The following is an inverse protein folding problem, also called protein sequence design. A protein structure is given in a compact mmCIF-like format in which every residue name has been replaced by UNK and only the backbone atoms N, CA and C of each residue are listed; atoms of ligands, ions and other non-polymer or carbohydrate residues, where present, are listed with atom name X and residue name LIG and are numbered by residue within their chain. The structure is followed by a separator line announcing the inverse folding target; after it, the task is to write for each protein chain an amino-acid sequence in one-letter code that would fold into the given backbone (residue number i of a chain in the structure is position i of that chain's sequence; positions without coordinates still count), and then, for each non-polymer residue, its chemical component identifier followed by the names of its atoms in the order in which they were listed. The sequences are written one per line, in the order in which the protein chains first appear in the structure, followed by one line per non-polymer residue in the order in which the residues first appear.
data_IF_609468456563
#
_entry.id   IF_609468456563
#
_cell.length_a   1.000
_cell.length_b   1.000
_cell.length_c   1.000
_cell.angle_alpha   90.00
_cell.angle_beta   90.00
_cell.angle_gamma   90.00
#
_symmetry.space_group_name_H-M   'P 1'
#
loop_
_entity.id
_entity.type
_entity.pdbx_description
1 polymer ?
#
# COMPACT_ATOMS: atom_id res chain seq x y z
N UNK A 1 -23.70 4.13 -5.93
CA UNK A 1 -24.13 2.53 -5.57
C UNK A 1 -24.26 2.17 -7.18
N UNK A 2 -23.43 1.31 -7.79
CA UNK A 2 -23.49 0.47 -8.60
C UNK A 2 -24.66 -0.38 -8.88
N UNK A 3 -25.63 -0.06 -9.59
CA UNK A 3 -26.66 -0.97 -9.80
C UNK A 3 -26.30 -1.72 -10.83
N UNK A 4 -24.95 -2.11 -11.52
CA UNK A 4 -24.47 -2.91 -12.34
C UNK A 4 -23.38 -3.58 -12.20
N UNK A 5 -22.92 -3.47 -11.45
CA UNK A 5 -20.88 -4.41 -11.43
C UNK A 5 -21.40 -5.75 -10.68
N UNK A 6 -20.67 -6.42 -11.35
CA UNK A 6 -19.79 -7.65 -10.94
C UNK A 6 -18.98 -7.49 -10.05
N UNK A 7 -19.02 -8.01 -8.73
CA UNK A 7 -17.96 -8.06 -7.59
C UNK A 7 -17.42 -9.58 -7.62
N UNK A 8 -15.94 -9.03 -7.63
CA UNK A 8 -15.16 -10.27 -7.52
C UNK A 8 -14.39 -10.21 -6.16
N UNK A 9 -13.92 -11.36 -5.63
CA UNK A 9 -13.37 -11.26 -4.29
C UNK A 9 -12.25 -12.81 -4.44
N UNK A 10 -11.11 -12.31 -4.22
CA UNK A 10 -9.65 -12.86 -4.28
C UNK A 10 -8.64 -12.27 -5.19
N UNK A 11 -7.33 -12.80 -5.40
CA UNK A 11 -6.84 -12.39 -6.39
C UNK A 11 -6.75 -13.30 -7.40
N UNK A 12 -6.49 -12.63 -8.91
CA UNK A 12 -6.51 -13.07 -9.82
C UNK A 12 -5.03 -13.25 -10.70
N UNK A 13 -4.91 -14.16 -11.46
CA UNK A 13 -3.44 -14.47 -12.32
C UNK A 13 -4.01 -13.39 -13.63
N UNK A 14 -2.96 -13.19 -14.82
CA UNK A 14 -2.94 -12.78 -15.65
C UNK A 14 -4.04 -13.16 -16.73
N UNK A 15 -3.57 -15.10 -16.84
CA UNK A 15 -4.68 -15.82 -17.03
C UNK A 15 -6.48 -15.84 -17.49
N UNK A 16 -6.26 -15.36 -15.97
CA UNK A 16 -7.57 -15.16 -15.05
C UNK A 16 -8.25 -13.64 -15.27
N UNK A 17 -7.39 -12.60 -15.53
CA UNK A 17 -7.69 -11.56 -15.83
C UNK A 17 -7.96 -11.37 -16.98
N UNK A 18 -7.38 -11.51 -18.14
CA UNK A 18 -7.49 -11.92 -19.33
C UNK A 18 -8.59 -12.30 -20.04
N UNK A 19 -8.75 -13.50 -19.31
CA UNK A 19 -10.07 -14.37 -19.59
C UNK A 19 -11.41 -13.81 -19.44
N UNK A 20 -11.83 -13.11 -18.27
CA UNK A 20 -12.35 -12.13 -17.40
C UNK A 20 -12.60 -11.21 -18.43
N UNK A 21 -11.60 -10.22 -19.12
CA UNK A 21 -11.80 -9.17 -19.64
C UNK A 21 -12.57 -9.47 -21.16
N UNK A 22 -11.96 -11.08 -21.64
CA UNK A 22 -12.19 -11.49 -23.05
C UNK A 22 -14.13 -11.85 -22.81
N UNK A 23 -14.11 -12.37 -21.87
CA UNK A 23 -15.41 -12.75 -21.59
C UNK A 23 -16.55 -11.77 -21.53
N UNK A 24 -16.37 -10.50 -20.98
CA UNK A 24 -17.11 -9.51 -20.30
C UNK A 24 -16.76 -8.28 -21.28
N UNK A 25 -15.98 -8.58 -22.38
CA UNK A 25 -16.06 -7.18 -23.25
C UNK A 25 -15.11 -5.80 -22.71
N UNK A 26 -14.18 -5.98 -21.80
CA UNK A 26 -13.75 -5.53 -21.06
C UNK A 26 -12.62 -4.01 -21.73
N UNK A 27 -12.91 -3.34 -21.82
CA UNK A 27 -11.90 -2.17 -23.18
C UNK A 27 -11.20 -1.32 -22.42
N UNK A 28 -11.17 -1.06 -21.18
CA UNK A 28 -10.08 -0.35 -20.02
C UNK A 28 -9.94 -0.86 -18.80
N UNK A 29 -9.24 -0.86 -18.04
CA UNK A 29 -8.90 -1.34 -16.67
C UNK A 29 -8.52 -0.21 -16.19
N UNK A 30 -8.82 -0.03 -14.78
CA UNK A 30 -8.73 0.97 -13.77
C UNK A 30 -7.90 0.22 -12.71
N UNK A 31 -6.66 0.61 -12.23
CA UNK A 31 -5.54 0.23 -11.38
C UNK A 31 -6.06 1.25 -9.74
N UNK A 32 -6.61 1.07 -8.88
CA UNK A 32 -7.16 1.72 -7.95
C UNK A 32 -6.16 0.73 -6.68
N UNK A 33 -5.29 0.37 -6.77
CA UNK A 33 -4.86 -0.79 -5.92
C UNK A 33 -3.28 0.47 -4.84
N UNK A 34 -3.06 -0.09 -3.85
CA UNK A 34 -2.71 0.70 -3.13
C UNK A 34 -1.47 0.18 -3.68
N UNK A 35 0.10 1.49 -3.37
CA UNK A 35 1.10 1.44 -4.10
C UNK A 35 1.94 0.44 -4.50
N UNK A 36 1.87 -0.48 -2.77
CA UNK A 36 2.86 -1.41 -2.91
C UNK A 36 2.35 -2.74 -3.14
N UNK A 37 0.88 -2.79 -3.67
CA UNK A 37 0.50 -4.35 -4.72
C UNK A 37 1.46 -4.23 -6.10
N UNK A 38 2.82 -4.63 -5.78
CA UNK A 38 3.79 -4.88 -6.80
C UNK A 38 3.00 -5.63 -7.76
N UNK A 39 3.06 -6.90 -7.46
CA UNK A 39 2.52 -8.19 -7.92
C UNK A 39 0.93 -7.64 -9.08
N UNK A 40 0.41 -7.03 -8.54
CA UNK A 40 -1.16 -7.09 -8.77
C UNK A 40 -1.03 -5.98 -10.08
N UNK A 41 0.04 -4.80 -10.01
CA UNK A 41 0.83 -3.94 -10.77
C UNK A 41 1.29 -4.50 -11.76
N UNK A 42 2.51 -5.49 -11.55
CA UNK A 42 2.96 -6.41 -12.66
C UNK A 42 2.01 -7.34 -13.39
N UNK A 43 0.82 -7.59 -12.97
CA UNK A 43 0.07 -8.35 -13.64
C UNK A 43 -0.84 -7.67 -14.44
N UNK A 44 -1.28 -6.68 -13.98
CA UNK A 44 -1.97 -5.64 -14.88
C UNK A 44 -1.21 -5.03 -16.07
N UNK A 45 0.15 -5.33 -15.73
CA UNK A 45 0.98 -4.30 -16.85
C UNK A 45 1.31 -5.60 -17.95
N UNK A 46 1.34 -6.89 -17.45
CA UNK A 46 1.49 -8.03 -18.66
C UNK A 46 0.21 -8.07 -19.46
N UNK A 47 -1.55 -8.21 -19.16
CA UNK A 47 -2.31 -8.13 -19.05
C UNK A 47 -2.82 -6.94 -20.22
N UNK A 48 -2.04 -5.90 -19.79
CA UNK A 48 -2.34 -4.88 -21.17
C UNK A 48 -1.73 -4.98 -22.00
N UNK A 49 -0.57 -5.55 -22.18
CA UNK A 49 0.51 -5.70 -23.49
C UNK A 49 -0.30 -6.86 -24.14
N UNK A 50 -0.72 -8.08 -23.59
CA UNK A 50 -1.38 -9.48 -24.06
C UNK A 50 -2.63 -8.94 -24.75
N UNK A 51 -3.39 -8.39 -24.58
CA UNK A 51 -4.50 -8.29 -24.41
C UNK A 51 -5.08 -7.05 -25.24
N UNK A 52 -3.70 -5.99 -25.31
CA UNK A 52 -4.01 -4.90 -26.14
C UNK A 52 -4.81 -3.73 -25.48
N UNK A 53 -5.31 -3.58 -23.77
CA UNK A 53 -6.30 -3.29 -23.18
C UNK A 53 -5.56 -1.76 -22.62
N UNK A 54 -6.20 -0.88 -22.54
CA UNK A 54 -4.89 0.59 -21.84
C UNK A 54 -5.55 0.35 -19.80
N UNK A 55 -4.36 0.34 -19.55
CA UNK A 55 -4.50 0.39 -17.79
C UNK A 55 -4.49 1.89 -17.41
N UNK A 56 -5.40 1.93 -16.61
CA UNK A 56 -5.56 4.10 -16.12
C UNK A 56 -5.03 3.51 -14.69
N UNK A 57 -3.89 4.16 -14.34
CA UNK A 57 -3.67 3.76 -12.46
C UNK A 57 -4.01 5.00 -11.95
N UNK A 58 -5.16 4.92 -11.21
CA UNK A 58 -5.28 6.30 -10.82
C UNK A 58 -3.87 6.30 -9.12
N UNK A 59 -3.72 7.29 -8.94
CA UNK A 59 -2.35 6.92 -8.23
C UNK A 59 -3.45 8.23 -6.87
N UNK A 60 -2.06 7.91 -5.81
CA UNK A 60 -2.75 8.41 -4.70
C UNK A 60 -2.04 10.00 -4.98
N UNK A 61 -2.29 10.63 -3.95
CA UNK A 61 -1.68 11.81 -3.35
C UNK A 61 -0.57 12.19 -2.33
N UNK A 62 0.63 12.21 -2.90
CA UNK A 62 2.03 11.81 -2.11
C UNK A 62 2.73 13.44 -1.42
N UNK A 63 2.69 13.66 -0.68
CA UNK A 63 3.17 14.53 0.26
C UNK A 63 4.76 14.87 -0.57
N UNK A 64 5.03 16.30 -0.62
CA UNK A 64 6.75 16.39 -0.50
C UNK A 64 7.51 15.45 0.58
N UNK A 65 8.37 14.66 -0.13
CA UNK A 65 9.20 14.06 1.24
C UNK A 65 9.87 15.27 2.25
N UNK A 66 9.89 14.60 3.19
CA UNK A 66 10.64 15.17 4.47
C UNK A 66 12.22 14.36 4.60
N UNK A 67 13.48 14.89 3.71
CA UNK A 67 14.76 14.29 3.90
C UNK A 67 15.17 14.86 5.73
N UNK A 68 15.00 15.57 5.98
CA UNK A 68 15.04 16.01 7.52
C UNK A 68 14.97 15.51 8.70
N UNK A 69 13.80 15.20 8.57
CA UNK A 69 12.95 14.17 9.87
C UNK A 69 12.91 12.91 9.46
N UNK A 70 13.07 12.51 8.13
CA UNK A 70 12.58 10.68 7.68
C UNK A 70 13.20 10.12 7.27
N UNK A 71 13.62 8.99 8.26
CA UNK A 71 14.54 8.19 7.00
C UNK A 71 14.24 7.25 6.00
N UNK A 72 14.38 7.72 4.83
CA UNK A 72 13.85 7.24 3.37
C UNK A 72 14.61 6.06 3.12
N UNK A 73 14.24 4.97 2.76
CA UNK A 73 14.74 3.78 2.85
C UNK A 73 14.48 3.24 1.18
N UNK A 74 14.83 2.38 0.70
CA UNK A 74 14.57 2.72 -0.62
C UNK A 74 13.58 1.18 -0.75
N UNK A 75 13.82 0.22 -0.32
CA UNK A 75 13.37 -1.27 -0.22
C UNK A 75 13.19 -2.02 1.71
N UNK A 76 12.71 -2.77 1.55
CA UNK A 76 12.72 -3.58 3.48
C UNK A 76 14.20 -3.85 3.14
N UNK A 77 15.13 -4.15 2.38
CA UNK A 77 16.44 -4.91 2.83
C UNK A 77 17.57 -3.10 3.43
N UNK A 78 17.37 -2.04 2.68
CA UNK A 78 17.70 -1.10 3.18
C UNK A 78 17.03 -0.36 4.36
N UNK A 79 15.71 -0.62 4.55
CA UNK A 79 15.12 -0.04 6.13
C UNK A 79 15.89 -1.12 7.32
N UNK A 80 15.90 -2.51 7.02
CA UNK A 80 16.52 -3.82 7.88
C UNK A 80 18.32 -3.15 8.13
N UNK A 81 19.04 -2.62 7.40
CA UNK A 81 20.22 -2.11 6.99
C UNK A 81 20.38 -0.88 8.55
N UNK A 82 19.87 0.31 8.08
CA UNK A 82 19.38 1.60 8.43
C UNK A 82 19.14 0.79 9.73
N UNK A 83 17.65 0.44 10.14
CA UNK A 83 17.29 0.44 11.61
C UNK A 83 18.61 -0.37 12.48
N UNK A 84 19.18 -1.79 12.04
CA UNK A 84 20.35 -2.09 12.83
C UNK A 84 21.40 -1.44 13.11
N UNK A 85 21.88 -0.44 11.71
CA UNK A 85 22.91 0.35 12.31
C UNK A 85 22.66 1.55 13.50
N UNK A 86 21.45 1.65 13.51
CA UNK A 86 20.95 3.14 13.94
C UNK A 86 20.94 2.21 15.46
N UNK A 87 20.97 1.13 15.91
CA UNK A 87 20.33 0.17 17.41
C UNK A 87 19.10 0.66 17.91
N UNK A 88 18.34 0.17 16.92
CA UNK A 88 16.86 0.66 16.84
C UNK A 88 16.73 -1.20 18.17
N UNK A 89 16.19 -0.77 19.30
CA UNK A 89 15.78 -2.10 19.85
C UNK A 89 14.46 -1.80 20.03
N UNK A 90 13.44 -1.16 20.18
CA UNK A 90 12.07 -1.24 20.33
C UNK A 90 11.47 -0.58 19.18
N UNK A 91 10.88 -1.44 17.99
CA UNK A 91 10.52 -1.21 16.67
C UNK A 91 8.77 -1.47 16.85
N UNK A 92 8.20 -0.06 16.46
CA UNK A 92 6.69 -0.44 15.68
C UNK A 92 6.90 -0.15 14.27
N UNK A 93 5.86 -1.76 13.55
CA UNK A 93 6.27 -1.98 11.97
C UNK A 93 4.25 -1.17 11.93
N UNK A 94 4.52 -0.37 10.95
CA UNK A 94 3.00 0.32 10.28
C UNK A 94 2.75 -0.79 9.01
N UNK A 95 3.60 -1.58 8.84
CA UNK A 95 3.81 -1.71 6.86
C UNK A 95 2.70 -3.06 7.08
N UNK A 96 1.90 -3.55 7.85
CA UNK A 96 1.10 -4.44 7.60
C UNK A 96 1.32 -5.86 7.27
N UNK A 97 0.54 -6.67 7.85
CA UNK A 97 0.68 -8.46 8.08
C UNK A 97 1.89 -9.34 6.75
N UNK A 98 1.75 -8.85 5.53
CA UNK A 98 2.58 -9.24 4.48
C UNK A 98 4.17 -8.75 4.61
N UNK A 99 4.71 -8.15 4.98
CA UNK A 99 5.85 -7.67 5.40
C UNK A 99 6.61 -8.42 6.47
N UNK A 100 5.44 -9.19 7.47
CA UNK A 100 5.96 -9.78 8.88
C UNK A 100 7.53 -10.40 8.27
N UNK A 101 7.21 -11.05 7.40
CA UNK A 101 8.14 -12.28 7.05
C UNK A 101 9.54 -11.61 6.56
N UNK A 102 9.44 -10.49 5.90
CA UNK A 102 10.61 -9.27 5.20
C UNK A 102 11.20 -8.80 6.24
N UNK A 103 10.71 -8.71 7.43
CA UNK A 103 10.95 -8.72 8.52
C UNK A 103 11.73 -8.91 9.93
N UNK A 104 11.79 -9.90 9.19
CA UNK A 104 12.23 -11.33 9.90
C UNK A 104 13.40 -10.85 10.65
N UNK A 105 14.84 -10.38 10.21
CA UNK A 105 16.21 -10.49 10.76
C UNK A 105 15.98 -8.92 11.72
N UNK A 106 14.66 -8.23 11.81
CA UNK A 106 14.81 -7.56 12.67
C UNK A 106 13.99 -8.15 13.92
N UNK A 107 13.11 -8.36 13.93
CA UNK A 107 12.10 -9.16 15.37
C UNK A 107 12.91 -10.33 15.62
N UNK A 108 13.85 -11.22 15.04
CA UNK A 108 14.47 -11.95 16.12
C UNK A 108 15.39 -11.35 16.53
N UNK A 109 15.66 -10.11 16.54
CA UNK A 109 17.01 -9.61 17.60
C UNK A 109 16.21 -8.03 18.18
N UNK A 110 15.45 -8.60 17.82
CA UNK A 110 14.73 -6.44 18.54
C UNK A 110 13.48 -6.80 18.62
N UNK A 111 12.83 -6.33 19.77
CA UNK A 111 11.41 -5.85 19.86
C UNK A 111 10.67 -5.12 19.03
N UNK A 112 10.28 -6.27 18.17
CA UNK A 112 9.47 -5.19 17.17
C UNK A 112 7.99 -5.88 17.53
N UNK A 113 6.73 -4.10 17.31
CA UNK A 113 5.33 -4.46 17.14
C UNK A 113 4.86 -4.25 15.76
N UNK A 114 3.93 -5.46 15.59
CA UNK A 114 3.34 -5.17 14.30
C UNK A 114 1.95 -4.47 14.31
N UNK A 115 1.43 -3.15 13.63
CA UNK A 115 0.02 -2.70 13.56
C UNK A 115 -0.38 -3.91 12.32
N UNK A 116 -1.27 -4.29 12.59
CA UNK A 116 -2.43 -5.00 11.18
C UNK A 116 -3.73 -5.20 11.24
N UNK A 117 -4.35 -5.26 9.91
CA UNK A 117 -5.92 -5.16 9.92
C UNK A 117 -6.19 -6.12 11.05
N UNK A 118 -7.53 -6.21 11.65
CA UNK A 118 -8.30 -7.50 12.61
C UNK A 118 -9.02 -8.40 11.74
N UNK A 119 -8.34 -9.06 10.77
CA UNK A 119 -8.76 -9.97 10.25
C UNK A 119 -8.13 -11.09 10.25
N UNK A 120 -9.45 -12.34 10.88
CA UNK A 120 -8.80 -13.92 10.45
C UNK A 120 -7.94 -14.16 9.56
N UNK A 121 -7.35 -13.88 8.35
CA UNK A 121 -6.41 -13.91 7.87
C UNK A 121 -5.39 -13.78 7.67
N UNK A 122 -5.11 -11.79 8.74
CA UNK A 122 -4.29 -11.79 8.81
C UNK A 122 -3.45 -12.14 10.47
N UNK A 123 -4.44 -12.81 11.07
CA UNK A 123 -3.57 -13.34 12.47
C UNK A 123 -3.23 -14.54 11.61
N UNK A 124 -4.01 -15.83 10.76
CA UNK A 124 -3.19 -16.73 10.32
C UNK A 124 -2.12 -16.30 9.78
N UNK A 125 -1.87 -15.87 8.74
CA UNK A 125 -0.72 -15.04 8.09
C UNK A 125 0.81 -14.57 9.27
N UNK A 126 0.28 -14.10 9.98
CA UNK A 126 1.18 -13.78 10.85
C UNK A 126 1.77 -14.63 11.30
N UNK A 127 1.08 -15.90 11.90
CA UNK A 127 1.43 -17.31 12.72
C UNK A 127 2.23 -18.16 11.81
N UNK A 128 1.32 -18.17 10.70
CA UNK A 128 2.62 -18.75 9.40
C UNK A 128 3.76 -18.27 9.03
N UNK A 129 3.97 -17.04 9.55
CA UNK A 129 5.39 -16.48 9.69
C UNK A 129 6.03 -16.73 10.49
N UNK A 130 5.93 -17.11 11.87
CA UNK A 130 6.23 -17.20 13.23
C UNK A 130 6.27 -16.57 14.02
N UNK A 131 5.51 -15.25 13.47
CA UNK A 131 5.39 -13.89 14.38
C UNK A 131 4.67 -14.50 15.77
N UNK A 132 4.81 -14.00 16.52
CA UNK A 132 4.38 -13.74 18.09
C UNK A 132 3.44 -13.05 17.76
N UNK A 133 2.34 -13.78 18.38
CA UNK A 133 0.51 -13.02 18.15
C UNK A 133 0.27 -11.94 19.40
N UNK A 134 1.84 -11.72 20.79
CA UNK A 134 1.43 -10.83 21.78
C UNK A 134 2.21 -9.54 21.20
N UNK A 135 2.57 -9.53 20.15
CA UNK A 135 2.94 -8.99 19.82
C UNK A 135 2.62 -7.58 18.61
N UNK A 136 1.49 -8.57 18.31
CA UNK A 136 0.72 -7.74 17.16
C UNK A 136 -0.96 -6.84 17.68
N UNK A 137 -0.65 -5.75 17.64
CA UNK A 137 -1.77 -4.90 17.42
C UNK A 137 -2.68 -4.53 16.29
N UNK A 138 -3.80 -4.41 16.75
CA UNK A 138 -5.17 -4.05 15.57
C UNK A 138 -5.39 -2.78 15.30
N UNK A 139 -5.40 -2.66 13.85
CA UNK A 139 -5.82 -1.26 13.43
C UNK A 139 -7.42 -1.24 13.68
N UNK A 140 -8.16 0.12 14.34
CA UNK A 140 -9.02 0.07 14.86
C UNK A 140 -9.40 1.91 13.60
N UNK A 141 -10.32 1.86 12.45
CA UNK A 141 -10.16 3.37 11.77
C UNK A 141 -11.14 4.68 13.11
N UNK A 142 -9.97 5.29 12.49
CA UNK A 142 -10.47 6.36 13.34
C UNK A 142 -9.83 6.67 14.75
N UNK A 143 -8.83 5.60 15.09
CA UNK A 143 -8.07 5.65 16.53
C UNK A 143 -6.91 6.88 16.57
N UNK A 144 -6.93 7.26 17.76
CA UNK A 144 -5.29 8.18 17.18
C UNK A 144 -4.13 7.62 17.17
N UNK A 145 -3.06 7.71 16.36
CA UNK A 145 -2.20 7.35 15.83
C UNK A 145 -1.02 7.23 16.83
N UNK A 146 -1.21 8.16 17.68
CA UNK A 146 -0.60 8.57 19.19
C UNK A 146 -0.85 7.82 20.26
N UNK A 147 -2.28 6.65 20.19
CA UNK A 147 -2.46 6.18 21.39
C UNK A 147 -1.34 4.77 21.48
N UNK A 148 -1.41 3.91 20.50
CA UNK A 148 -0.33 2.82 20.73
C UNK A 148 1.22 3.47 20.44
N UNK A 149 0.96 4.41 20.20
CA UNK A 149 3.26 4.77 20.26
C UNK A 149 3.04 5.08 21.37
N UNK A 150 2.28 5.86 22.08
CA UNK A 150 2.46 6.56 23.91
C UNK A 150 2.16 5.26 24.57
N UNK A 151 1.60 3.71 24.14
CA UNK A 151 1.19 2.76 25.04
C UNK A 151 2.83 1.61 25.06
N UNK A 152 3.37 1.74 24.00
CA UNK A 152 4.50 0.75 23.20
C UNK A 152 6.09 1.44 23.51
N UNK A 153 6.00 2.97 23.39
CA UNK A 153 6.81 3.99 23.76
C UNK A 153 8.45 2.80 22.55
N UNK A 154 8.04 2.93 21.14
CA UNK A 154 9.13 2.54 20.46
C UNK A 154 9.98 3.73 20.39
N UNK A 155 11.31 2.71 19.98
CA UNK A 155 12.13 4.24 19.38
C UNK A 155 12.66 4.87 18.33
N UNK A 156 11.77 3.88 17.07
CA UNK A 156 11.26 4.34 16.08
C UNK A 156 9.86 3.73 14.97
N UNK A 157 9.51 4.17 14.22
CA UNK A 157 8.38 4.06 13.61
C UNK A 157 8.97 3.37 12.20
N UNK A 158 8.63 2.29 11.71
CA UNK A 158 8.49 1.89 10.52
C UNK A 158 7.22 1.96 9.17
N UNK A 159 7.10 2.98 8.55
CA UNK A 159 5.90 3.55 7.81
C UNK A 159 6.48 2.44 6.01
N UNK A 160 4.76 2.44 5.33
CA UNK A 160 4.98 2.88 3.70
C UNK A 160 4.86 4.12 3.20
N UNK A 161 5.95 4.66 2.18
CA UNK A 161 4.85 6.05 1.53
C UNK A 161 3.60 5.70 0.76
N UNK A 162 2.25 5.42 1.96
CA UNK A 162 1.60 5.05 1.66
C UNK A 162 0.25 6.39 0.83
N UNK A 163 1.03 7.38 0.72
CA UNK A 163 0.76 8.68 0.43
C UNK A 163 -0.87 9.11 1.53
N UNK A 164 -1.90 10.39 1.39
CA UNK A 164 -2.11 10.91 1.78
C UNK A 164 -3.89 10.04 2.23
N UNK A 165 -3.91 9.65 1.20
CA UNK A 165 -5.54 8.36 2.00
C UNK A 165 -4.85 7.29 2.47
N UNK A 166 -3.62 7.10 2.48
CA UNK A 166 -3.04 5.84 3.35
C UNK A 166 -2.56 5.58 5.42
N UNK A 167 -3.12 7.29 5.37
CA UNK A 167 -2.93 8.07 7.06
C UNK A 167 -1.12 7.67 7.06
N UNK A 168 -0.20 8.08 6.06
CA UNK A 168 1.31 8.67 6.26
C UNK A 168 1.21 9.60 6.76
N UNK A 169 0.63 10.60 6.04
CA UNK A 169 1.15 11.95 6.95
C UNK A 169 0.48 12.27 8.92
N UNK A 170 -0.53 11.58 8.96
CA UNK A 170 -1.08 11.70 10.48
C UNK A 170 0.17 10.27 11.04
N UNK A 171 0.36 9.73 10.58
CA UNK A 171 1.45 8.73 11.17
C UNK A 171 2.69 9.13 11.38
N UNK A 172 3.68 9.88 10.30
CA UNK A 172 4.59 10.88 10.57
C UNK A 172 4.62 11.72 11.13
N UNK A 173 2.78 12.62 11.56
CA UNK A 173 2.64 13.84 12.43
C UNK A 173 3.15 13.35 14.28
N UNK A 174 2.13 12.44 14.69
CA UNK A 174 1.82 11.69 15.45
C UNK A 174 3.06 11.09 15.95
N UNK A 175 4.26 10.88 15.08
CA UNK A 175 5.38 10.13 15.63
C UNK A 175 6.56 11.82 16.22
N UNK A 176 6.47 12.54 14.88
CA UNK A 176 7.43 13.71 15.24
C UNK A 176 6.94 14.49 16.41
N UNK A 177 5.61 14.25 17.30
CA UNK A 177 5.16 15.04 18.60
C UNK A 177 5.37 14.06 19.28
N UNK A 178 5.73 12.61 19.31
CA UNK A 178 6.55 12.05 20.44
C UNK A 178 7.70 11.89 19.96
N UNK A 179 8.39 12.64 19.02
CA UNK A 179 9.73 12.64 18.98
C UNK A 179 10.65 10.99 18.77
N UNK A 180 10.11 10.30 18.64
CA UNK A 180 10.00 9.02 17.81
C UNK A 180 10.77 9.01 16.17
N UNK A 181 11.48 8.38 15.83
CA UNK A 181 12.29 8.34 14.83
C UNK A 181 11.48 7.45 13.45
N UNK A 182 11.66 7.96 12.56
CA UNK A 182 10.66 7.79 11.71
C UNK A 182 11.48 6.75 9.90
N UNK A 183 11.00 5.73 10.06
CA UNK A 183 11.84 5.14 8.90
C UNK A 183 10.50 5.10 7.71
N UNK A 184 10.96 5.00 6.44
CA UNK A 184 10.07 5.29 5.30
C UNK A 184 10.10 4.71 4.58
N UNK A 185 9.69 3.55 3.81
CA UNK A 185 10.08 3.08 2.41
C UNK A 185 9.43 3.88 1.27
N UNK A 186 10.18 4.09 0.45
CA UNK A 186 9.80 4.46 -1.08
C UNK A 186 9.04 3.51 -1.87
N UNK A 187 7.80 4.05 -2.00
CA UNK A 187 6.70 4.12 -3.23
C UNK A 187 7.49 2.91 -4.42
N UNK A 188 7.30 1.90 -4.70
CA UNK A 188 7.56 1.64 -6.11
C UNK A 188 7.05 2.88 -7.05
N UNK A 189 8.09 2.69 -7.91
CA UNK A 189 7.90 3.46 -9.03
C UNK A 189 6.88 2.63 -10.14
N UNK A 190 5.69 3.52 -10.77
CA UNK A 190 4.60 3.18 -11.22
C UNK A 190 5.27 2.93 -12.85
N UNK A 191 5.07 1.96 -13.54
CA UNK A 191 5.28 1.37 -14.92
C UNK A 191 5.08 3.01 -15.99
N UNK A 192 5.88 2.70 -16.54
CA UNK A 192 5.39 3.94 -17.98
C UNK A 192 4.71 3.47 -18.80
N UNK A 193 4.07 2.67 -18.70
CA UNK A 193 2.99 1.65 -19.85
C UNK A 193 1.57 2.33 -18.70
N UNK A 194 1.54 2.52 -17.77
CA UNK A 194 0.09 3.04 -17.11
C UNK A 194 0.10 4.33 -17.74
N UNK A 195 -1.56 4.58 -18.18
CA UNK A 195 -2.28 6.65 -17.85
C UNK A 195 -2.26 6.65 -16.49
N UNK A 196 -1.75 7.41 -15.92
CA UNK A 196 -1.36 7.75 -14.55
C UNK A 196 -2.46 8.90 -14.95
N UNK A 197 -3.41 9.22 -13.23
CA UNK A 197 -4.49 10.04 -13.13
C UNK A 197 -4.45 10.14 -11.81
N UNK A 198 -5.00 10.98 -11.09
CA UNK A 198 -4.94 11.86 -10.04
C UNK A 198 -5.95 12.48 -9.90
N UNK A 199 -7.55 11.91 -8.93
CA UNK A 199 -8.14 12.74 -8.40
C UNK A 199 -9.32 12.53 -9.45
N UNK A 200 -10.59 12.49 -8.92
CA UNK A 200 -11.38 12.17 -9.65
C UNK A 200 -11.77 12.80 -11.32
N UNK A 201 -11.14 13.71 -11.10
CA UNK A 201 -11.91 14.62 -12.56
C UNK A 201 -10.37 14.42 -13.80
N UNK A 202 -9.40 14.07 -13.23
CA UNK A 202 -8.15 13.36 -14.11
C UNK A 202 -8.78 12.12 -14.78
N UNK A 203 -9.29 10.98 -13.74
CA UNK A 203 -9.87 9.85 -14.45
C UNK A 203 -11.04 9.71 -15.02
N UNK A 204 -12.09 11.01 -14.76
CA UNK A 204 -13.15 10.45 -15.62
C UNK A 204 -12.63 11.44 -17.06
N UNK A 205 -11.88 12.76 -17.37
CA UNK A 205 -11.53 12.87 -18.42
C UNK A 205 -10.86 11.66 -19.22
N UNK A 206 -9.80 10.51 -18.61
CA UNK A 206 -9.35 9.67 -19.60
C UNK A 206 -10.07 8.42 -19.99
N UNK A 207 -11.12 8.06 -18.88
CA UNK A 207 -12.31 7.40 -18.83
C UNK A 207 -13.21 7.74 -20.30
N UNK A 208 -14.10 8.87 -20.08
CA UNK A 208 -14.50 9.70 -21.61
C UNK A 208 -13.65 9.57 -22.92
N UNK A 209 -12.47 9.76 -22.72
CA UNK A 209 -11.47 9.99 -23.62
C UNK A 209 -11.46 8.47 -24.61
N UNK A 210 -11.12 7.59 -23.68
CA UNK A 210 -11.08 6.03 -24.32
C UNK A 210 -12.24 5.64 -24.23
N UNK A 211 -13.39 5.79 -23.62
CA UNK A 211 -14.98 5.01 -23.48
C UNK A 211 -16.18 6.11 -24.19
N UNK A 212 -15.71 6.53 -25.13
CA UNK A 212 -16.39 8.08 -25.72
C UNK A 212 -17.92 8.09 -25.91
N UNK A 213 -18.82 6.74 -26.33
CA UNK A 213 -19.74 5.70 -26.51
C UNK A 213 -20.69 5.87 -25.40
N UNK A 214 -19.98 5.76 -24.02
CA UNK A 214 -20.61 5.46 -22.23
C UNK A 214 -21.17 6.92 -21.90
N UNK A 215 -20.00 8.03 -22.59
CA UNK A 215 -20.46 9.55 -22.43
C UNK A 215 -20.80 10.15 -23.37
N UNK A 216 -22.04 10.38 -23.54
CA UNK A 216 -22.88 11.20 -25.07
C UNK A 216 -22.61 12.75 -25.09
N UNK A 217 -21.97 13.69 -25.81
CA UNK A 217 -21.93 15.12 -25.43
C UNK A 217 -23.15 15.24 -24.44
N UNK A 218 -22.94 16.06 -23.08
CA UNK A 218 -23.75 16.63 -23.14
C UNK A 218 -24.10 17.61 -23.97
N UNK A 219 -25.06 17.72 -25.10
CA UNK A 219 -25.89 18.76 -25.84
C UNK A 219 -26.23 20.25 -24.99
#
# INVERSE_FOLDING_TARGET
LLHNGIRLQGAMDAIEIETFCAQHHIKLLIDAAHPFATQLHETLEQVSVESNIPVIRFERIFPKRDEEHITWCRDYDDAIEKIQKEKIFILLALTGVQTIGKLKPLWQNACCYFRILDRDSSRKLAREQGFSEKNLYYYTPGEDEQVLMKQLHPEAILLKESGISGGFCEKVEAARQLGIRIFAIRRPETSGKFICVNGEHGLRRIVEKHLPDFFPLRS
#
